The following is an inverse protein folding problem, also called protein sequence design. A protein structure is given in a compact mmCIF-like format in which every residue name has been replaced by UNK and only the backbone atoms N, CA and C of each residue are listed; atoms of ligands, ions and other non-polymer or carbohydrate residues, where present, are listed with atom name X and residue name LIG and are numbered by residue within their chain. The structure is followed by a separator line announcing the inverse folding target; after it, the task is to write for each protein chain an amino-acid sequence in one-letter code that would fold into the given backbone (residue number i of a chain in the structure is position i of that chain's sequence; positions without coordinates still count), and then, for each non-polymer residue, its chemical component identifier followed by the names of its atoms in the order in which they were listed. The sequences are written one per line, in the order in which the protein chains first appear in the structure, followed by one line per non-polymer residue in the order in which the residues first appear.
data_IF_453679730830
#
_entry.id   IF_453679730830
#
_cell.length_a   1.000
_cell.length_b   1.000
_cell.length_c   1.000
_cell.angle_alpha   90.00
_cell.angle_beta   90.00
_cell.angle_gamma   90.00
#
_symmetry.space_group_name_H-M   'P 1'
#
loop_
_entity.id
_entity.type
_entity.pdbx_description
1 polymer ?
#
# COMPACT_ATOMS: atom_id res chain seq x y z
N UNK A 1 9.90 -26.81 1.83
CA UNK A 1 10.82 -25.42 1.91
C UNK A 1 10.28 -24.42 1.01
N UNK A 2 9.59 -23.64 1.40
CA UNK A 2 8.82 -22.60 1.15
C UNK A 2 9.74 -21.79 -0.23
N UNK A 3 9.53 -21.97 -1.57
CA UNK A 3 10.00 -20.82 -2.20
C UNK A 3 10.52 -19.60 -1.80
N UNK A 4 11.71 -19.05 -1.98
CA UNK A 4 11.90 -18.33 -1.51
C UNK A 4 12.33 -17.16 -2.74
N UNK A 5 12.05 -16.10 -2.96
CA UNK A 5 12.64 -15.47 -4.01
C UNK A 5 13.65 -14.42 -3.33
N UNK A 6 14.83 -14.60 -4.83
CA UNK A 6 16.17 -14.09 -4.28
C UNK A 6 16.17 -12.60 -4.71
N UNK A 7 16.84 -12.55 -4.14
CA UNK A 7 17.49 -10.44 -4.52
C UNK A 7 18.56 -10.14 -4.30
N UNK A 8 19.46 -9.39 -4.97
CA UNK A 8 20.49 -8.74 -5.05
C UNK A 8 20.59 -7.46 -4.21
N UNK A 9 19.12 -6.89 -3.96
CA UNK A 9 19.35 -5.69 -2.96
C UNK A 9 18.41 -5.94 -1.65
N UNK A 10 17.47 -6.91 -1.34
CA UNK A 10 17.53 -7.07 0.21
C UNK A 10 17.48 -8.51 0.42
N UNK A 11 17.08 -9.07 1.65
CA UNK A 11 17.19 -10.31 1.77
C UNK A 11 16.28 -10.88 1.12
N UNK A 12 16.78 -12.16 0.63
CA UNK A 12 16.09 -13.48 0.41
C UNK A 12 14.47 -13.71 0.94
N UNK A 13 13.26 -13.48 0.31
CA UNK A 13 12.32 -13.37 1.51
C UNK A 13 10.94 -14.29 0.23
N UNK A 14 9.79 -15.04 0.92
CA UNK A 14 8.64 -15.55 -0.08
C UNK A 14 8.37 -14.40 -0.71
N UNK A 15 7.20 -14.26 -1.67
CA UNK A 15 5.85 -14.06 -2.19
C UNK A 15 5.04 -14.69 -2.03
N UNK A 16 4.28 -14.29 -1.48
CA UNK A 16 2.47 -14.77 -1.53
C UNK A 16 1.40 -14.40 -2.50
N UNK A 17 0.91 -15.14 -3.45
CA UNK A 17 1.06 -14.57 -4.45
C UNK A 17 -1.04 -15.34 -4.42
N UNK A 18 -2.04 -14.44 -4.73
CA UNK A 18 -3.15 -14.49 -4.96
C UNK A 18 -3.72 -14.55 -5.89
N UNK A 19 -4.45 -15.29 -6.38
CA UNK A 19 -5.20 -15.35 -7.68
C UNK A 19 -6.35 -15.59 -7.93
N UNK A 20 -6.83 -14.25 -9.01
CA UNK A 20 -8.46 -13.90 -9.02
C UNK A 20 -9.32 -15.53 -9.45
N UNK A 21 -10.36 -16.06 -9.15
CA UNK A 21 -11.71 -16.91 -9.71
C UNK A 21 -11.45 -17.50 -10.71
N UNK A 22 -10.72 -16.17 -12.13
CA UNK A 22 -10.91 -16.39 -13.29
C UNK A 22 -9.74 -16.66 -13.77
N UNK A 23 -8.72 -17.18 -13.42
CA UNK A 23 -7.11 -17.19 -13.80
C UNK A 23 -7.25 -18.68 -14.02
N UNK A 24 -6.56 -18.77 -14.99
CA UNK A 24 -6.50 -19.76 -16.34
C UNK A 24 -7.87 -20.57 -16.57
N UNK A 25 -8.54 -19.85 -16.50
CA UNK A 25 -9.99 -20.29 -17.05
C UNK A 25 -10.21 -19.48 -18.64
N UNK A 26 -10.28 -17.90 -18.52
CA UNK A 26 -10.20 -17.30 -19.75
C UNK A 26 -8.88 -17.19 -19.94
N UNK A 27 -8.90 -15.97 -21.49
CA UNK A 27 -7.01 -15.49 -21.69
C UNK A 27 -7.88 -14.23 -21.36
N UNK A 28 -7.40 -13.36 -20.36
CA UNK A 28 -7.31 -12.22 -20.34
C UNK A 28 -6.28 -11.87 -19.20
N UNK A 29 -5.97 -10.29 -19.60
CA UNK A 29 -4.81 -9.97 -18.21
C UNK A 29 -5.69 -9.45 -17.15
N UNK A 30 -4.45 -8.68 -16.14
CA UNK A 30 -4.99 -8.52 -14.60
C UNK A 30 -4.28 -7.31 -14.19
N UNK A 31 -4.77 -6.42 -13.38
CA UNK A 31 -4.66 -5.89 -12.57
C UNK A 31 -3.63 -5.97 -11.31
N UNK A 32 -2.73 -5.35 -10.58
CA UNK A 32 -1.71 -5.88 -10.09
C UNK A 32 -1.45 -5.30 -8.78
N UNK A 33 -1.80 -5.63 -7.69
CA UNK A 33 -1.39 -5.13 -6.43
C UNK A 33 -0.32 -5.38 -5.40
N UNK A 34 0.96 -4.86 -5.12
CA UNK A 34 1.56 -5.61 -4.56
C UNK A 34 1.67 -4.55 -3.02
N UNK A 35 1.41 -5.76 -2.18
CA UNK A 35 1.10 -4.97 -0.74
C UNK A 35 2.33 -5.46 0.14
N UNK A 36 2.83 -4.57 0.62
CA UNK A 36 3.97 -4.70 1.83
C UNK A 36 3.41 -5.04 2.94
N UNK A 37 4.53 -5.45 3.72
CA UNK A 37 3.88 -6.23 4.98
C UNK A 37 2.92 -7.89 4.62
N UNK A 38 3.57 -8.26 3.49
CA UNK A 38 2.77 -9.46 3.10
C UNK A 38 2.52 -10.48 3.90
N UNK A 39 3.04 -10.62 4.90
CA UNK A 39 2.93 -11.67 6.18
C UNK A 39 1.85 -11.46 6.78
N UNK A 40 0.90 -10.24 6.43
CA UNK A 40 0.04 -10.39 7.14
C UNK A 40 -1.71 -10.12 6.88
N UNK A 41 -1.63 -10.86 5.06
CA UNK A 41 -2.24 -10.75 4.29
C UNK A 41 -3.41 -11.80 4.12
N UNK A 42 -2.72 -13.13 4.46
CA UNK A 42 -3.73 -13.81 4.14
C UNK A 42 -3.78 -15.56 4.88
N UNK A 43 -2.58 -15.23 5.89
CA UNK A 43 -2.48 -16.26 6.98
C UNK A 43 -2.18 -16.22 8.13
N UNK A 44 -3.12 -16.10 9.07
CA UNK A 44 -2.76 -15.85 10.68
C UNK A 44 -1.14 -16.12 11.35
N UNK A 45 -1.03 -17.80 10.77
CA UNK A 45 0.26 -18.13 11.44
C UNK A 45 1.42 -17.16 10.86
N UNK A 46 1.33 -16.58 10.39
CA UNK A 46 2.15 -15.52 9.39
C UNK A 46 2.44 -14.44 9.85
N UNK A 47 1.00 -14.11 10.73
CA UNK A 47 0.66 -12.21 10.70
C UNK A 47 1.40 -12.24 12.26
N UNK A 48 2.60 -11.94 12.34
CA UNK A 48 3.43 -11.82 13.15
C UNK A 48 3.87 -10.17 13.70
N UNK A 49 3.76 -10.17 15.11
CA UNK A 49 3.35 -10.61 16.31
C UNK A 49 1.78 -10.79 17.10
N UNK A 50 1.05 -10.58 15.80
CA UNK A 50 -0.29 -9.77 16.11
C UNK A 50 -1.49 -11.26 15.96
N UNK A 51 -1.01 -12.49 15.07
CA UNK A 51 -1.39 -13.27 14.75
C UNK A 51 -2.89 -13.39 14.00
N UNK A 52 -3.26 -11.74 13.56
CA UNK A 52 -4.21 -11.61 13.22
C UNK A 52 -4.22 -11.04 11.35
N UNK A 53 -4.57 -11.82 10.74
CA UNK A 53 -4.38 -11.67 9.37
C UNK A 53 -5.64 -10.57 8.71
N UNK A 54 -5.16 -10.08 7.72
CA UNK A 54 -6.37 -9.03 7.20
C UNK A 54 -7.57 -9.34 6.54
N UNK A 55 -7.36 -10.16 6.40
CA UNK A 55 -8.59 -11.07 5.83
C UNK A 55 -8.69 -10.18 3.82
N UNK A 56 -7.54 -10.31 3.35
CA UNK A 56 -7.58 -9.73 2.16
C UNK A 56 -8.20 -11.02 0.90
N UNK A 57 -7.92 -11.69 1.31
CA UNK A 57 -8.10 -12.88 0.02
C UNK A 57 -9.91 -13.65 -0.27
N UNK A 58 -10.50 -13.06 1.65
CA UNK A 58 -12.09 -13.23 1.47
C UNK A 58 -12.96 -11.71 1.07
N UNK A 59 -11.78 -11.14 2.11
CA UNK A 59 -12.30 -9.61 1.18
C UNK A 59 -12.26 -9.04 -0.32
N UNK A 60 -11.61 -9.88 -0.64
CA UNK A 60 -11.18 -10.03 -2.40
C UNK A 60 -12.47 -10.78 -2.98
N UNK A 61 -12.85 -11.84 -2.65
CA UNK A 61 -13.17 -12.91 -2.72
C UNK A 61 -14.75 -12.04 -2.64
N UNK A 62 -15.31 -11.89 -1.69
CA UNK A 62 -16.78 -10.94 -1.93
C UNK A 62 -16.83 -9.67 -2.47
N UNK A 63 -15.90 -8.96 -2.89
CA UNK A 63 -15.93 -7.86 -3.62
C UNK A 63 -16.16 -8.14 -5.12
N UNK A 64 -15.97 -9.24 -5.42
CA UNK A 64 -15.99 -9.85 -6.81
C UNK A 64 -17.05 -10.38 -6.76
N UNK A 65 -17.54 -11.38 -5.86
CA UNK A 65 -18.98 -11.78 -5.69
C UNK A 65 -19.46 -10.71 -6.10
N UNK A 66 -19.91 -9.45 -5.37
CA UNK A 66 -20.71 -8.41 -5.44
C UNK A 66 -20.13 -7.71 -6.60
N UNK A 67 -19.43 -8.06 -7.35
CA UNK A 67 -19.15 -7.19 -8.69
C UNK A 67 -18.83 -5.66 -8.35
N UNK A 68 -18.36 -5.45 -7.26
CA UNK A 68 -17.69 -4.15 -6.95
C UNK A 68 -15.81 -3.80 -7.37
N UNK A 69 -15.51 -4.81 -7.62
CA UNK A 69 -14.23 -4.75 -8.39
C UNK A 69 -13.58 -5.44 -9.65
N UNK A 70 -12.43 -4.87 -10.07
CA UNK A 70 -11.41 -5.53 -11.03
C UNK A 70 -11.39 -6.75 -10.26
N UNK A 71 -11.21 -8.03 -10.97
CA UNK A 71 -10.37 -9.22 -10.53
C UNK A 71 -8.48 -8.54 -10.82
N UNK A 72 -7.85 -8.43 -9.85
CA UNK A 72 -6.77 -8.18 -9.49
C UNK A 72 -5.77 -9.91 -9.69
N UNK A 73 -4.81 -9.53 -9.68
CA UNK A 73 -3.38 -10.38 -9.22
C UNK A 73 -2.44 -9.65 -7.91
N UNK A 74 -2.63 -10.33 -6.66
CA UNK A 74 -2.29 -9.94 -5.44
C UNK A 74 -1.40 -10.40 -5.52
N UNK A 75 0.28 -9.44 -5.11
CA UNK A 75 1.62 -9.65 -5.18
C UNK A 75 1.56 -9.42 -3.28
N UNK A 76 1.80 -10.43 -1.96
CA UNK A 76 1.71 -9.92 -1.32
C UNK A 76 3.48 -10.18 -0.73
N UNK A 77 4.10 -9.46 -0.34
CA UNK A 77 5.55 -8.94 0.00
C UNK A 77 5.96 -8.84 1.17
N UNK A 78 6.60 -10.08 1.90
CA UNK A 78 6.86 -9.95 3.57
C UNK A 78 7.78 -8.52 3.79
N UNK A 79 7.60 -8.38 4.70
CA UNK A 79 9.08 -7.69 5.48
C UNK A 79 10.33 -8.07 5.47
N UNK A 80 11.51 -7.08 5.42
CA UNK A 80 12.72 -7.70 6.22
C UNK A 80 12.49 -8.27 7.68
N UNK A 81 11.74 -8.33 7.96
CA UNK A 81 11.31 -8.98 9.74
C UNK A 81 12.29 -7.77 10.84
N UNK A 82 13.09 -8.21 10.92
CA UNK A 82 14.18 -6.67 11.34
C UNK A 82 15.04 -5.87 10.84
N UNK A 83 14.75 -5.95 9.71
CA UNK A 83 14.94 -4.72 9.07
C UNK A 83 14.04 -4.27 8.52
N UNK A 84 12.79 -4.23 8.84
CA UNK A 84 10.89 -3.56 8.06
C UNK A 84 11.71 -2.55 8.03
N UNK A 85 12.06 -1.67 9.57
CA UNK A 85 11.98 0.07 9.38
C UNK A 85 13.14 0.43 8.37
N UNK A 86 14.64 -0.23 8.84
CA UNK A 86 15.42 -0.10 7.76
C UNK A 86 14.80 0.04 6.40
N UNK A 87 14.23 -1.06 5.59
CA UNK A 87 13.43 -1.28 4.18
C UNK A 87 12.64 -0.01 3.81
N UNK A 88 11.87 0.22 5.11
CA UNK A 88 10.68 1.19 4.53
C UNK A 88 10.56 2.92 5.23
N UNK A 89 11.64 3.37 6.04
CA UNK A 89 11.72 4.19 6.14
C UNK A 89 12.22 4.82 5.02
N UNK A 90 11.84 6.23 4.24
CA UNK A 90 11.99 6.99 3.38
C UNK A 90 13.56 6.95 3.62
N UNK A 91 14.44 7.55 3.13
CA UNK A 91 16.03 8.03 3.60
C UNK A 91 16.36 9.34 4.00
N UNK A 92 15.51 9.95 2.64
CA UNK A 92 15.98 11.40 2.74
C UNK A 92 15.75 12.19 3.65
N UNK A 93 14.04 11.94 4.01
CA UNK A 93 13.67 13.12 5.21
C UNK A 93 14.27 12.87 6.58
N UNK A 94 14.66 11.52 6.38
CA UNK A 94 15.41 10.73 7.66
C UNK A 94 17.06 10.59 8.21
N UNK A 95 17.88 10.72 7.32
CA UNK A 95 19.01 11.09 7.59
C UNK A 95 19.84 11.62 8.67
N UNK A 96 18.73 13.14 8.74
CA UNK A 96 19.37 13.88 9.87
C UNK A 96 19.02 12.90 11.59
N UNK A 97 18.28 12.15 11.69
CA UNK A 97 17.63 11.42 12.63
C UNK A 97 18.16 10.12 12.91
N UNK A 98 19.08 9.65 11.63
CA UNK A 98 19.71 8.30 11.63
C UNK A 98 19.79 7.67 13.04
N UNK A 99 20.95 8.26 13.90
CA UNK A 99 21.47 7.80 15.29
C UNK A 99 20.68 7.34 16.54
N UNK A 100 19.52 8.33 16.09
CA UNK A 100 18.45 8.63 17.22
C UNK A 100 17.49 7.27 16.93
N UNK A 101 17.26 7.16 15.45
CA UNK A 101 16.24 5.78 15.51
C UNK A 101 17.21 4.38 15.25
N UNK A 102 18.41 4.65 15.12
CA UNK A 102 19.13 3.13 15.37
C UNK A 102 18.79 2.50 13.53
N UNK A 103 18.85 3.21 12.27
CA UNK A 103 18.58 2.97 11.21
C UNK A 103 19.65 2.97 10.05
N UNK A 104 19.36 1.37 9.85
CA UNK A 104 20.50 1.49 8.52
C UNK A 104 19.48 1.64 7.40
N UNK A 105 19.69 2.76 6.60
CA UNK A 105 18.79 3.24 5.46
C UNK A 105 19.05 1.71 4.32
N UNK A 106 18.22 1.63 4.22
CA UNK A 106 17.56 0.29 2.46
C UNK A 106 16.52 0.28 2.18
N UNK A 107 15.98 1.99 2.47
CA UNK A 107 15.03 2.22 1.73
C UNK A 107 15.12 1.86 -0.06
N UNK A 108 16.17 2.62 -0.16
CA UNK A 108 16.49 2.64 -2.05
C UNK A 108 17.23 1.51 -2.48
N UNK A 109 17.14 0.11 -1.58
CA UNK A 109 17.64 -0.94 -2.27
C UNK A 109 16.57 -1.76 -2.02
N UNK A 110 15.65 -1.39 -1.50
CA UNK A 110 13.87 -1.94 -1.31
C UNK A 110 13.25 -1.33 -2.51
N UNK A 111 13.24 -0.28 -2.79
CA UNK A 111 12.72 0.59 -4.01
C UNK A 111 12.95 -0.47 -5.60
N UNK A 112 14.55 -0.39 -5.36
CA UNK A 112 15.32 -1.22 -6.28
C UNK A 112 14.57 -2.91 -6.32
N UNK A 113 14.51 -3.46 -5.63
CA UNK A 113 14.09 -5.18 -5.47
C UNK A 113 12.74 -4.93 -6.00
N UNK A 114 12.02 -3.68 -5.43
CA UNK A 114 10.37 -4.03 -6.06
C UNK A 114 10.30 -3.47 -7.21
N UNK A 115 11.32 -2.48 -7.61
CA UNK A 115 10.86 -2.38 -9.44
C UNK A 115 12.06 -2.62 -10.82
N UNK A 116 12.92 -3.37 -10.52
CA UNK A 116 13.75 -4.40 -10.98
C UNK A 116 13.67 -5.72 -10.94
N UNK A 117 13.19 -6.20 -9.61
CA UNK A 117 13.19 -7.48 -9.29
C UNK A 117 11.92 -8.07 -9.41
N UNK A 118 10.73 -7.54 -8.52
CA UNK A 118 9.67 -8.15 -8.34
C UNK A 118 8.69 -7.89 -9.11
N UNK A 119 8.70 -6.85 -10.01
CA UNK A 119 7.68 -6.01 -10.65
C UNK A 119 8.07 -6.89 -12.06
N UNK A 120 9.32 -6.84 -13.12
CA UNK A 120 9.69 -7.49 -13.86
C UNK A 120 9.72 -9.07 -13.65
N UNK A 121 9.57 -9.73 -12.78
CA UNK A 121 9.38 -11.00 -12.22
C UNK A 121 7.72 -11.11 -12.19
N UNK A 122 7.11 -10.57 -11.96
CA UNK A 122 5.63 -10.72 -11.61
C UNK A 122 4.76 -10.55 -13.25
N UNK A 123 5.40 -9.48 -14.30
CA UNK A 123 4.97 -8.88 -15.87
C UNK A 123 5.62 -10.37 -16.58
N UNK A 124 6.53 -10.90 -16.37
CA UNK A 124 7.00 -12.18 -16.98
C UNK A 124 6.63 -13.24 -16.68
N UNK A 125 5.90 -13.90 -15.75
CA UNK A 125 5.46 -14.95 -15.08
C UNK A 125 3.77 -15.11 -15.19
N UNK A 126 3.18 -13.98 -14.97
CA UNK A 126 1.60 -13.82 -14.85
C UNK A 126 1.00 -12.64 -15.96
N UNK A 127 0.05 -13.24 -16.39
CA UNK A 127 -0.86 -12.20 -17.34
C UNK A 127 -1.04 -10.97 -16.50
N UNK A 128 -0.30 -10.19 -16.66
CA UNK A 128 -0.39 -8.77 -16.16
C UNK A 128 -0.52 -7.56 -16.97
N UNK A 129 -1.73 -6.86 -16.40
CA UNK A 129 -1.81 -5.48 -17.11
C UNK A 129 -0.52 -4.59 -16.32
N UNK A 130 0.39 -4.54 -17.15
CA UNK A 130 1.76 -3.91 -16.56
C UNK A 130 2.13 -2.55 -16.67
N UNK A 131 0.97 -1.90 -17.23
CA UNK A 131 0.80 -0.08 -17.44
C UNK A 131 0.70 0.01 -16.03
N UNK A 132 0.64 1.63 -15.50
CA UNK A 132 0.91 2.36 -14.42
C UNK A 132 -0.26 2.61 -13.88
N UNK A 133 -1.60 2.28 -14.73
CA UNK A 133 -3.30 2.42 -14.63
C UNK A 133 -3.71 1.34 -14.36
N UNK A 134 -2.88 0.55 -14.28
CA UNK A 134 -3.29 -1.32 -13.79
C UNK A 134 -2.23 -1.85 -12.33
N UNK A 135 -1.39 -1.11 -12.00
CA UNK A 135 -0.07 -1.27 -10.97
C UNK A 135 -0.07 -0.68 -9.65
N UNK A 136 -0.71 -1.12 -9.06
CA UNK A 136 -1.36 -0.42 -7.22
C UNK A 136 -0.07 -0.87 -6.63
N UNK A 137 -0.38 -0.35 -5.19
CA UNK A 137 0.52 0.19 -4.33
C UNK A 137 0.13 -0.49 -3.10
N UNK A 138 -0.20 -0.90 -2.18
CA UNK A 138 -0.90 -1.13 -0.72
C UNK A 138 0.40 -1.37 0.38
N UNK A 139 0.24 -0.25 1.70
CA UNK A 139 1.03 -0.85 2.85
C UNK A 139 0.12 0.16 3.94
N UNK A 140 0.59 -0.12 5.13
CA UNK A 140 -0.29 0.37 6.28
C UNK A 140 1.47 0.93 7.46
N UNK A 141 1.14 1.74 8.44
CA UNK A 141 2.30 2.38 9.07
C UNK A 141 3.65 2.82 8.26
N UNK A 142 4.91 2.39 8.52
CA UNK A 142 5.67 2.52 7.89
C UNK A 142 5.81 2.16 6.29
N UNK A 143 5.54 0.94 5.85
CA UNK A 143 5.17 0.55 4.69
C UNK A 143 4.25 1.72 3.53
N UNK A 144 3.22 2.32 4.45
CA UNK A 144 2.22 3.23 4.05
C UNK A 144 2.83 4.78 3.50
N UNK A 145 4.21 4.75 4.41
CA UNK A 145 5.40 6.02 3.52
C UNK A 145 5.91 5.21 2.58
N UNK A 146 6.50 3.79 2.88
CA UNK A 146 7.07 3.49 1.33
C UNK A 146 6.29 3.03 0.36
N UNK A 147 5.27 3.42 -0.08
CA UNK A 147 4.06 3.25 -1.31
C UNK A 147 4.17 4.67 -1.69
N UNK A 148 3.41 5.69 -0.76
CA UNK A 148 3.32 6.71 -1.34
C UNK A 148 4.88 7.66 -1.49
N UNK A 149 6.23 7.32 -1.28
CA UNK A 149 7.64 7.44 -1.94
C UNK A 149 7.60 6.72 -3.25
N UNK A 150 7.53 5.21 -3.83
CA UNK A 150 6.86 4.85 -4.94
C UNK A 150 6.45 5.44 -5.58
N UNK A 151 5.51 6.30 -5.30
CA UNK A 151 4.36 6.42 -6.36
C UNK A 151 4.73 8.24 -6.40
N UNK A 152 5.36 8.85 -5.94
CA UNK A 152 6.08 9.97 -6.61
C UNK A 152 7.69 9.63 -7.32
N UNK A 153 8.22 8.30 -7.18
CA UNK A 153 9.62 8.61 -7.06
C UNK A 153 9.39 7.14 -8.87
N UNK A 154 8.68 6.98 -8.94
CA UNK A 154 8.17 6.02 -9.71
C UNK A 154 6.75 6.10 -10.47
N UNK A 155 6.51 7.26 -10.50
CA UNK A 155 5.10 7.52 -11.23
C UNK A 155 4.34 6.74 -13.05
N UNK A 156 5.67 6.63 -13.68
CA UNK A 156 5.75 5.70 -14.78
C UNK A 156 5.91 4.46 -14.56
N UNK A 157 5.37 3.45 -13.35
CA UNK A 157 4.84 2.42 -12.76
C UNK A 157 4.48 1.84 -12.15
N UNK A 158 3.26 3.22 -10.84
CA UNK A 158 2.36 2.80 -10.37
C UNK A 158 1.43 3.67 -10.24
N UNK A 159 0.34 3.95 -10.80
CA UNK A 159 -0.96 4.87 -10.94
C UNK A 159 -1.57 5.01 -9.93
N UNK A 160 -1.78 4.15 -8.74
CA UNK A 160 -2.41 4.27 -7.73
C UNK A 160 -1.94 3.87 -6.22
N UNK A 161 -1.76 4.40 -5.01
CA UNK A 161 -1.56 3.96 -3.93
C UNK A 161 -2.39 4.21 -2.83
N UNK A 162 -2.24 3.03 -1.91
CA UNK A 162 -3.54 3.40 -0.82
C UNK A 162 -2.51 2.87 0.54
N UNK A 163 -2.17 4.20 1.20
CA UNK A 163 -1.33 4.37 2.27
C UNK A 163 -2.27 4.28 3.75
N UNK A 164 -2.55 3.21 3.72
CA UNK A 164 -3.60 2.48 5.52
C UNK A 164 -2.62 3.64 6.46
N UNK A 165 -3.05 4.41 7.37
CA UNK A 165 -2.31 4.48 8.45
C UNK A 165 -0.75 5.10 8.49
N UNK A 166 -0.76 5.72 7.19
CA UNK A 166 0.53 6.10 7.30
C UNK A 166 1.68 6.29 8.59
N UNK A 167 2.77 5.94 9.02
CA UNK A 167 3.39 6.22 10.32
C UNK A 167 3.96 8.09 10.10
N UNK A 168 2.60 8.76 9.54
CA UNK A 168 3.09 10.64 9.96
C UNK A 168 3.48 11.54 11.13
N UNK A 169 3.79 10.48 12.25
CA UNK A 169 4.59 11.08 13.85
C UNK A 169 5.95 10.69 13.31
N UNK A 170 6.64 9.86 12.61
CA UNK A 170 7.76 9.51 12.61
C UNK A 170 9.10 10.96 12.27
N UNK A 171 9.60 10.66 13.35
CA UNK A 171 10.84 12.19 13.46
C UNK A 171 10.04 13.93 13.79
N UNK A 172 9.31 13.37 14.21
CA UNK A 172 8.68 14.50 14.70
C UNK A 172 7.31 15.47 14.05
N UNK A 173 7.42 14.56 12.93
CA UNK A 173 6.56 14.74 11.24
C UNK A 173 7.20 15.14 10.34
N UNK A 174 8.96 15.21 10.15
CA UNK A 174 9.75 16.19 9.06
C UNK A 174 9.20 14.86 7.61
N UNK A 175 9.19 13.60 8.07
CA UNK A 175 8.21 13.01 7.22
C UNK A 175 7.16 13.52 6.49
N UNK A 176 6.35 14.02 6.76
CA UNK A 176 5.21 15.23 6.61
C UNK A 176 5.69 15.88 5.30
N UNK A 177 6.64 16.88 6.23
CA UNK A 177 7.24 17.98 5.36
C UNK A 177 7.63 17.36 4.11
N UNK A 178 8.37 16.02 4.04
CA UNK A 178 9.07 15.86 2.86
C UNK A 178 8.11 15.12 2.04
N UNK A 179 7.27 14.41 2.31
CA UNK A 179 5.95 13.67 1.59
C UNK A 179 5.46 14.97 1.15
N UNK A 180 5.10 16.26 1.35
CA UNK A 180 4.00 17.27 1.08
C UNK A 180 5.28 18.00 -0.06
N UNK A 181 6.25 17.78 0.22
CA UNK A 181 7.15 18.71 -0.83
C UNK A 181 7.56 17.70 -2.12
N UNK A 182 7.25 16.36 -2.06
CA UNK A 182 7.46 15.36 -2.89
C UNK A 182 6.02 15.20 -3.83
N UNK A 183 5.14 15.39 -2.91
CA UNK A 183 3.51 15.43 -3.73
C UNK A 183 3.12 16.10 -5.51
N UNK A 184 3.24 15.03 -6.22
CA UNK A 184 3.34 16.25 -7.77
C UNK A 184 1.79 16.44 -7.85
N UNK A 185 0.97 16.54 -9.23
CA UNK A 185 -0.37 17.03 -9.85
C UNK A 185 -0.47 15.47 -9.71
N UNK A 186 -1.86 15.11 -9.56
CA UNK A 186 -2.28 13.87 -9.73
C UNK A 186 -2.41 13.51 -11.53
N UNK A 187 -2.38 13.95 -12.52
CA UNK A 187 -2.56 13.76 -13.74
C UNK A 187 -3.85 12.29 -13.82
N UNK A 188 -2.87 11.47 -13.58
CA UNK A 188 -3.73 10.01 -13.57
C UNK A 188 -3.46 9.03 -12.68
N UNK A 189 -2.48 9.90 -11.31
CA UNK A 189 -2.35 9.00 -10.65
C UNK A 189 -3.63 9.34 -9.34
N UNK A 190 -4.00 8.05 -8.56
CA UNK A 190 -4.58 7.88 -7.39
C UNK A 190 -3.88 7.71 -6.04
N UNK A 191 -4.30 8.42 -4.90
CA UNK A 191 -4.06 8.65 -3.81
C UNK A 191 -4.60 8.13 -2.80
N UNK A 192 -5.16 6.92 -1.83
CA UNK A 192 -5.78 6.88 -0.40
C UNK A 192 -5.04 7.23 0.40
N UNK A 193 -5.01 7.37 1.42
CA UNK A 193 -4.85 7.61 3.11
C UNK A 193 -6.15 7.17 4.00
N UNK A 194 -5.71 6.77 5.33
CA UNK A 194 -6.31 6.72 6.31
C UNK A 194 -5.58 7.20 7.44
N UNK A 195 -6.64 7.01 8.43
CA UNK A 195 -6.25 6.72 9.72
C UNK A 195 -7.53 6.38 10.83
N UNK A 196 -7.04 6.12 12.22
CA UNK A 196 -7.96 6.24 13.11
C UNK A 196 -8.06 7.28 14.12
N UNK A 197 -8.61 6.89 15.55
CA UNK A 197 -8.32 8.04 16.10
C UNK A 197 -7.91 7.84 17.76
N UNK A 198 -7.28 6.67 17.84
CA UNK A 198 -7.08 6.34 19.25
C UNK A 198 -5.41 5.85 19.40
N UNK A 199 -5.34 5.93 20.19
CA UNK A 199 -3.43 6.14 20.57
C UNK A 199 -2.86 6.07 19.86
N UNK A 200 -1.71 5.33 19.11
CA UNK A 200 -0.64 6.16 17.90
C UNK A 200 -1.68 6.92 16.47
N UNK A 201 -2.45 6.79 16.70
CA UNK A 201 -3.56 7.27 15.37
C UNK A 201 -3.82 8.82 15.33
N UNK A 202 -3.90 8.77 16.75
CA UNK A 202 -4.07 10.26 16.98
C UNK A 202 -2.84 10.96 17.27
N UNK A 203 -1.99 10.91 16.89
CA UNK A 203 -0.66 11.84 16.77
C UNK A 203 -0.51 11.77 14.98
N UNK A 204 -1.51 11.01 14.67
CA UNK A 204 -1.10 11.62 13.13
C UNK A 204 -2.02 12.25 12.29
N UNK A 205 -2.75 12.93 13.35
CA UNK A 205 -3.80 13.79 13.08
C UNK A 205 -3.21 14.96 12.14
N UNK A 206 -2.35 15.74 12.62
CA UNK A 206 -2.00 16.81 12.23
C UNK A 206 -1.15 16.80 10.66
N UNK A 207 -0.49 15.78 10.53
CA UNK A 207 0.16 15.35 9.33
C UNK A 207 -0.61 14.24 8.40
N UNK A 208 -1.59 14.16 8.56
CA UNK A 208 -2.78 13.67 8.19
C UNK A 208 -3.47 14.92 7.27
N UNK A 209 -4.01 15.77 8.10
CA UNK A 209 -4.31 16.90 7.51
C UNK A 209 -3.89 17.76 6.69
N UNK A 210 -2.34 17.98 6.87
CA UNK A 210 -1.41 18.22 6.18
C UNK A 210 -1.08 17.88 4.65
N UNK A 211 -1.26 16.65 5.03
CA UNK A 211 -1.38 15.54 3.61
C UNK A 211 -3.15 16.05 2.65
N UNK A 212 -3.07 15.72 3.37
CA UNK A 212 -4.71 16.06 2.64
C UNK A 212 -5.27 17.09 1.91
N UNK A 213 -4.71 18.37 2.58
CA UNK A 213 -4.20 19.81 2.62
C UNK A 213 -3.77 19.66 1.12
N UNK A 214 -2.71 19.54 0.94
CA UNK A 214 -1.60 19.09 0.10
C UNK A 214 -2.04 18.98 -1.27
N UNK A 215 -2.40 17.56 -0.91
CA UNK A 215 -3.36 16.99 -2.02
C UNK A 215 -4.33 17.88 -3.13
N UNK A 216 -5.30 18.14 -2.19
CA UNK A 216 -6.55 19.02 -3.06
C UNK A 216 -5.59 20.48 -3.38
N UNK A 217 -4.75 20.94 -2.69
CA UNK A 217 -4.42 22.32 -3.14
C UNK A 217 -3.56 21.88 -5.04
N UNK A 218 -2.84 20.39 -4.86
CA UNK A 218 -2.24 20.13 -6.14
C UNK A 218 -3.56 19.79 -7.47
N UNK A 219 -4.60 19.47 -6.96
CA UNK A 219 -5.78 19.11 -7.95
C UNK A 219 -6.47 17.97 -7.76
N UNK A 220 -5.95 17.14 -6.58
CA UNK A 220 -6.36 15.70 -6.41
C UNK A 220 -7.95 15.88 -6.45
N UNK A 221 -8.92 15.17 -6.45
CA UNK A 221 -10.18 15.56 -5.98
C UNK A 221 -10.64 13.95 -5.34
N UNK A 222 -11.43 14.80 -4.14
CA UNK A 222 -12.12 13.96 -3.44
C UNK A 222 -13.01 12.72 -4.07
N UNK A 223 -12.84 11.22 -3.50
CA UNK A 223 -13.59 10.63 -4.60
C UNK A 223 -13.45 9.95 -5.84
N UNK A 224 -12.68 10.23 -6.32
CA UNK A 224 -12.09 10.45 -7.88
C UNK A 224 -10.59 9.92 -7.54
N UNK A 225 -9.84 10.53 -7.72
CA UNK A 225 -8.39 10.44 -8.22
C UNK A 225 -7.27 10.49 -6.09
N UNK A 226 -8.54 10.86 -4.95
CA UNK A 226 -8.09 10.79 -3.73
C UNK A 226 -9.27 10.75 -2.90
N UNK A 227 -8.86 9.67 -2.02
CA UNK A 227 -9.41 9.45 -0.49
C UNK A 227 -9.05 9.81 0.62
N UNK A 228 -9.61 10.54 1.85
CA UNK A 228 -8.76 10.83 2.86
C UNK A 228 -9.85 10.50 4.13
N UNK A 229 -9.67 9.37 4.42
CA UNK A 229 -10.82 8.64 5.75
C UNK A 229 -9.98 8.47 6.76
N UNK A 230 -11.17 8.96 8.08
CA UNK A 230 -10.85 9.22 9.28
C UNK A 230 -11.88 8.16 10.06
N UNK A 231 -11.28 7.12 10.65
CA UNK A 231 -12.04 6.16 11.29
C UNK A 231 -12.10 6.14 12.53
N UNK A 232 -13.03 7.14 13.37
CA UNK A 232 -13.65 6.85 14.10
C UNK A 232 -13.70 5.60 15.69
N UNK A 233 -12.95 6.08 16.45
CA UNK A 233 -12.36 4.95 17.18
C UNK A 233 -11.53 3.56 17.24
N UNK A 234 -10.89 3.81 15.53
CA UNK A 234 -10.20 2.81 15.01
C UNK A 234 -8.50 2.95 15.61
N UNK A 235 -7.43 2.07 16.05
CA UNK A 235 -6.30 2.35 16.96
C UNK A 235 -5.70 1.63 15.38
N UNK A 236 -4.27 1.60 15.97
CA UNK A 236 -3.30 1.25 15.02
C UNK A 236 -2.61 -0.49 15.27
N UNK A 237 -3.90 -1.14 14.80
CA UNK A 237 -3.79 -2.67 15.59
C UNK A 237 -4.54 -3.58 14.16
N UNK A 238 -3.90 -4.54 14.28
CA UNK A 238 -4.22 -5.61 12.76
C UNK A 238 -5.61 -5.84 13.11
N UNK A 239 -6.56 -5.52 13.94
CA UNK A 239 -7.81 -5.56 13.84
C UNK A 239 -8.42 -4.80 13.12
N UNK A 240 -8.19 -3.44 13.25
CA UNK A 240 -8.28 -2.30 13.06
C UNK A 240 -8.45 -2.01 11.48
N UNK A 241 -7.17 -2.68 11.28
CA UNK A 241 -6.79 -2.40 9.60
C UNK A 241 -7.50 -3.66 8.87
N UNK A 242 -7.15 -4.74 9.57
CA UNK A 242 -8.75 -5.72 8.67
C UNK A 242 -10.01 -5.45 8.66
N UNK A 243 -10.52 -4.70 9.57
CA UNK A 243 -11.98 -4.23 9.51
C UNK A 243 -12.43 -3.33 8.51
N UNK A 244 -11.10 -2.39 8.05
CA UNK A 244 -10.99 -1.61 6.88
C UNK A 244 -10.50 -1.28 5.90
N UNK A 245 -9.71 -2.84 5.20
CA UNK A 245 -8.95 -2.83 4.40
C UNK A 245 -10.31 -3.48 3.06
N UNK A 246 -11.20 -3.07 3.24
CA UNK A 246 -12.37 -3.34 2.17
C UNK A 246 -12.06 -1.82 1.58
N UNK A 247 -12.09 -1.06 2.20
CA UNK A 247 -12.09 0.47 1.66
C UNK A 247 -10.71 0.90 0.50
N UNK A 248 -9.34 0.43 0.90
CA UNK A 248 -7.80 1.08 0.10
C UNK A 248 -8.65 -0.09 -1.28
N UNK A 249 -9.31 -1.38 -1.23
CA UNK A 249 -8.97 -2.57 -2.36
C UNK A 249 -10.20 -1.92 -3.22
N UNK A 250 -11.39 -1.19 -2.77
CA UNK A 250 -12.28 -0.95 -3.55
C UNK A 250 -12.03 0.87 -4.66
N UNK A 251 -10.87 1.63 -4.07
CA UNK A 251 -10.54 2.86 -4.14
C UNK A 251 -9.77 2.43 -5.33
N UNK A 252 -8.49 1.27 -5.36
CA UNK A 252 -7.84 1.03 -6.38
C UNK A 252 -8.62 0.04 -7.25
N UNK A 253 -9.55 -0.59 -7.13
CA UNK A 253 -10.19 -1.76 -8.07
C UNK A 253 -11.59 -1.49 -8.54
N UNK A 254 -11.96 -0.30 -7.98
CA UNK A 254 -13.54 0.11 -8.61
C UNK A 254 -14.07 -0.46 -9.81
N UNK A 255 -14.95 -1.01 -9.83
CA UNK A 255 -15.51 -0.98 -11.54
C UNK A 255 -16.16 0.43 -11.65
N UNK A 256 -16.50 0.84 -12.90
CA UNK A 256 -17.43 2.00 -13.04
C UNK A 256 -18.67 2.21 -12.69
N UNK A 257 -19.20 0.44 -13.00
CA UNK A 257 -20.81 0.42 -11.88
C UNK A 257 -21.12 0.49 -10.29
N UNK A 258 -19.62 0.65 -9.68
CA UNK A 258 -19.54 0.56 -8.35
C UNK A 258 -19.94 2.22 -7.88
N UNK A 259 -19.03 3.05 -8.67
CA UNK A 259 -19.67 4.22 -8.01
C UNK A 259 -20.92 4.83 -8.22
N UNK A 260 -22.19 3.72 -8.45
CA UNK A 260 -23.49 4.03 -8.88
C UNK A 260 -23.94 3.33 -7.70
N UNK A 261 -23.40 2.81 -6.48
CA UNK A 261 -24.15 2.05 -5.46
C UNK A 261 -24.36 2.80 -4.08
N UNK A 262 -23.30 3.63 -3.96
CA UNK A 262 -23.09 4.36 -2.79
C UNK A 262 -23.96 5.69 -2.49
N UNK A 263 -25.31 5.85 -3.05
CA UNK A 263 -26.04 6.64 -2.71
C UNK A 263 -27.65 6.19 -2.46
N UNK A 264 -26.87 6.11 -0.99
CA UNK A 264 -28.13 6.19 0.63
C UNK A 264 -29.13 7.58 0.50
N UNK A 265 -30.12 7.76 -0.55
CA UNK A 265 -31.49 8.56 -0.15
C UNK A 265 -32.02 8.48 0.92
#
# INVERSE_FOLDING_TARGET
MKPTFASEHVRDRPLYIWLPPSYGQVAKRYPVIYMLDGEHMFIDNLARPSRTEWQVDETLTRLLDEGRIREPIVVAIPSGGSRRYDEYVPQAPMQKHALRLALTFLSDEHMRFLTEEVKPFIDTHFPTLSGPDDTYLLGASVSGLTVMEAMTRYPDLFGAVAAMSPHLSLADGDVVTWLTGQLQTPDTHRLYIDRGTKGLEAQYARGFRRLRLKALDLGYVEGESFEATVYKGAAHKAKDFRDRIHAPLLFLLATDNAATADDPM
#
